data_IF_912415381199
#
_entry.id   IF_912415381199
#
_cell.length_a   1.000
_cell.length_b   1.000
_cell.length_c   1.000
_cell.angle_alpha   90.00
_cell.angle_beta   90.00
_cell.angle_gamma   90.00
#
_symmetry.space_group_name_H-M   'P 1'
#
loop_
_entity.id
_entity.type
_entity.pdbx_description
1 polymer ?
#
# COMPACT_ATOMS: atom_id res chain seq x y z
N UNK A 1 -8.48 33.96 26.32
CA UNK A 1 -7.48 32.77 25.90
C UNK A 1 -6.98 31.24 26.35
N UNK A 2 -7.30 30.98 27.62
CA UNK A 2 -6.87 29.85 28.34
C UNK A 2 -8.19 28.92 28.20
N UNK A 3 -9.25 29.65 28.26
CA UNK A 3 -10.60 28.79 28.20
C UNK A 3 -10.53 28.24 26.37
N UNK A 4 -10.32 28.86 25.27
CA UNK A 4 -10.47 28.33 24.35
C UNK A 4 -9.25 27.48 23.76
N UNK A 5 -8.32 27.39 24.08
CA UNK A 5 -7.42 26.01 24.34
C UNK A 5 -7.62 24.49 24.88
N UNK A 6 -9.04 25.00 25.95
CA UNK A 6 -9.34 23.86 27.03
C UNK A 6 -10.46 23.64 25.99
N UNK A 7 -11.36 24.14 25.79
CA UNK A 7 -12.52 23.38 24.95
C UNK A 7 -11.78 22.96 24.20
N UNK A 8 -10.66 23.12 22.36
CA UNK A 8 -10.47 22.59 21.77
C UNK A 8 -9.52 21.19 22.14
N UNK A 9 -9.29 20.66 23.59
CA UNK A 9 -8.56 19.91 23.46
C UNK A 9 -9.64 18.48 24.37
N UNK A 10 -10.41 19.19 24.94
CA UNK A 10 -11.77 18.36 24.98
C UNK A 10 -12.62 18.06 24.24
N UNK A 11 -12.75 18.65 22.96
CA UNK A 11 -13.13 18.13 21.68
C UNK A 11 -12.55 17.01 20.98
N UNK A 12 -11.33 17.28 20.80
CA UNK A 12 -10.21 16.42 20.35
C UNK A 12 -10.44 15.05 21.11
N UNK A 13 -10.26 14.88 22.76
CA UNK A 13 -10.52 13.77 23.64
C UNK A 13 -11.99 13.22 23.77
N UNK A 14 -12.98 13.63 23.56
CA UNK A 14 -14.15 12.98 23.19
C UNK A 14 -14.45 12.58 21.73
N UNK A 15 -13.96 12.58 20.74
CA UNK A 15 -14.05 12.72 19.64
C UNK A 15 -13.11 10.81 19.54
N UNK A 16 -11.96 10.87 20.34
CA UNK A 16 -10.78 9.76 20.39
C UNK A 16 -11.84 8.32 21.01
N UNK A 17 -12.51 8.93 21.98
CA UNK A 17 -13.37 7.78 23.01
C UNK A 17 -14.40 7.13 22.32
N UNK A 18 -15.30 7.62 21.07
CA UNK A 18 -16.11 7.41 20.52
C UNK A 18 -15.76 6.44 19.24
N UNK A 19 -14.26 6.42 19.25
CA UNK A 19 -13.56 5.46 17.58
C UNK A 19 -13.19 4.02 18.75
N UNK A 20 -13.81 3.68 19.88
CA UNK A 20 -13.48 2.36 20.20
C UNK A 20 -14.62 1.50 20.31
N UNK A 21 -15.86 1.42 20.03
CA UNK A 21 -17.22 0.68 20.13
C UNK A 21 -17.20 -0.43 18.98
N UNK A 22 -16.39 -0.16 17.84
CA UNK A 22 -16.15 -1.51 16.81
C UNK A 22 -14.88 -2.19 17.23
N UNK A 23 -14.75 -3.41 16.98
CA UNK A 23 -13.64 -4.21 17.31
C UNK A 23 -12.98 -4.02 15.83
N UNK A 24 -12.71 -2.91 15.33
CA UNK A 24 -11.97 -2.74 13.89
C UNK A 24 -10.76 -1.87 14.26
N UNK A 25 -9.28 -2.21 14.40
CA UNK A 25 -8.34 -1.42 14.14
C UNK A 25 -8.27 -1.11 12.73
N UNK A 26 -7.63 0.48 13.21
CA UNK A 26 -7.34 0.84 11.94
C UNK A 26 -5.86 0.92 11.53
N UNK A 27 -5.19 0.46 10.56
CA UNK A 27 -4.34 0.47 9.60
C UNK A 27 -3.72 1.99 8.60
N UNK A 28 -2.80 2.32 8.39
CA UNK A 28 -2.31 3.34 8.04
C UNK A 28 -2.08 4.88 9.15
N UNK A 29 -1.60 4.26 10.36
CA UNK A 29 -1.99 5.25 11.25
C UNK A 29 -0.39 5.83 12.05
N UNK A 30 0.60 5.40 10.84
CA UNK A 30 2.19 6.00 11.04
C UNK A 30 2.00 7.40 11.01
N UNK A 31 3.29 8.05 11.60
CA UNK A 31 3.23 9.38 11.58
C UNK A 31 3.58 9.97 10.13
N UNK A 32 4.13 9.12 9.39
CA UNK A 32 4.45 9.18 7.63
C UNK A 32 3.13 9.02 6.88
N UNK A 33 2.44 8.27 7.28
CA UNK A 33 0.76 8.55 6.47
C UNK A 33 0.05 9.18 6.28
N UNK A 34 -0.89 9.34 5.16
CA UNK A 34 -2.32 10.05 5.01
C UNK A 34 -2.02 11.99 4.82
N UNK A 35 -0.49 11.82 4.53
CA UNK A 35 -0.27 13.35 3.94
C UNK A 35 -1.09 13.16 2.69
N UNK A 36 -1.43 14.51 2.12
CA UNK A 36 -1.76 14.96 1.23
C UNK A 36 -0.80 16.21 0.99
N UNK A 37 -1.31 16.82 -0.58
CA UNK A 37 -1.17 18.04 -0.97
C UNK A 37 -2.04 18.23 -2.19
N UNK A 38 -2.91 19.74 -1.64
CA UNK A 38 -3.50 20.17 -2.83
C UNK A 38 -3.03 21.94 -3.84
N UNK A 39 -3.57 21.39 -4.88
CA UNK A 39 -3.65 23.17 -5.23
C UNK A 39 -5.06 23.19 -5.59
N UNK A 40 -5.16 24.86 -4.64
CA UNK A 40 -6.56 25.46 -5.07
C UNK A 40 -6.54 26.41 -6.04
N UNK A 41 -7.57 26.72 -6.57
CA UNK A 41 -8.06 28.31 -7.27
C UNK A 41 -9.52 28.26 -7.46
N UNK A 42 -9.71 29.68 -7.10
CA UNK A 42 -10.87 30.20 -7.41
C UNK A 42 -11.02 31.62 -7.11
N UNK A 43 -12.12 32.00 -6.61
CA UNK A 43 -12.67 33.60 -6.22
C UNK A 43 -12.57 33.86 -5.00
N UNK A 44 -12.54 35.22 -4.81
CA UNK A 44 -13.23 35.39 -3.43
C UNK A 44 -13.83 37.23 -3.71
N UNK A 45 -14.65 37.31 -3.03
CA UNK A 45 -15.21 38.32 -3.28
C UNK A 45 -16.21 38.99 -1.40
N UNK A 46 -15.90 40.32 -1.57
CA UNK A 46 -16.88 41.16 -0.34
C UNK A 46 -17.51 39.49 -0.16
N UNK A 47 -18.15 39.75 1.34
CA UNK A 47 -19.28 39.08 1.83
C UNK A 47 -20.45 40.02 2.01
N UNK A 48 -20.33 41.52 2.30
CA UNK A 48 -20.47 42.57 2.01
C UNK A 48 -20.62 43.86 1.29
N UNK A 49 -21.90 44.62 1.18
CA UNK A 49 -21.62 45.87 0.03
C UNK A 49 -20.94 45.39 -1.17
N UNK A 50 -21.13 44.31 -1.88
CA UNK A 50 -20.78 44.14 -3.17
C UNK A 50 -21.50 43.39 -3.79
N UNK A 51 -21.55 43.68 -5.13
CA UNK A 51 -22.29 42.67 -6.02
C UNK A 51 -21.02 41.39 -6.55
N UNK A 52 -22.00 40.29 -5.75
CA UNK A 52 -21.31 38.94 -5.98
C UNK A 52 -20.26 38.55 -7.03
N UNK A 53 -20.98 38.50 -8.14
CA UNK A 53 -20.09 38.35 -9.79
C UNK A 53 -19.00 39.19 -9.94
N UNK A 54 -19.78 40.66 -9.82
CA UNK A 54 -19.03 41.95 -10.19
C UNK A 54 -17.38 42.68 -9.41
N UNK A 55 -17.75 41.97 -8.61
CA UNK A 55 -15.99 42.52 -7.24
C UNK A 55 -15.16 41.07 -6.89
N UNK A 56 -15.94 39.80 -8.25
CA UNK A 56 -14.96 38.42 -7.40
C UNK A 56 -13.88 38.93 -7.94
N UNK A 57 -12.69 38.35 -7.29
CA UNK A 57 -11.25 38.40 -7.96
C UNK A 57 -10.71 36.91 -7.62
N UNK A 58 -9.67 37.01 -8.90
CA UNK A 58 -8.83 35.59 -8.48
C UNK A 58 -8.19 34.99 -7.58
N UNK A 59 -8.26 34.21 -6.43
CA UNK A 59 -7.55 33.56 -5.23
C UNK A 59 -6.57 31.91 -6.00
N UNK A 60 -5.58 32.16 -5.71
CA UNK A 60 -5.26 31.04 -5.84
C UNK A 60 -4.94 30.19 -4.16
N UNK A 61 -4.19 28.89 -4.48
CA UNK A 61 -3.05 28.52 -3.18
C UNK A 61 -2.89 27.31 -3.24
N UNK A 62 -2.07 26.49 -1.95
CA UNK A 62 -1.51 25.70 -2.14
C UNK A 62 -1.63 25.10 -0.25
N UNK A 63 -2.25 23.87 -0.18
CA UNK A 63 -2.28 23.05 0.92
C UNK A 63 -1.45 21.59 1.33
N UNK A 64 -1.38 21.51 2.49
CA UNK A 64 -0.40 19.96 3.25
C UNK A 64 -1.46 19.57 3.57
N UNK A 65 -1.79 18.71 3.89
CA UNK A 65 -3.17 18.01 4.99
C UNK A 65 -2.37 16.75 5.83
N UNK A 66 -2.18 16.75 7.11
CA UNK A 66 -2.41 15.48 7.79
C UNK A 66 -3.48 14.99 8.04
N UNK A 67 -3.65 13.78 8.14
CA UNK A 67 -5.10 13.06 8.06
C UNK A 67 -4.63 12.32 9.72
N UNK A 68 -5.22 12.63 10.59
CA UNK A 68 -4.72 12.26 11.81
C UNK A 68 -5.57 10.75 11.97
N UNK A 69 -6.88 10.96 12.13
CA UNK A 69 -8.41 9.47 12.01
C UNK A 69 -9.12 9.89 10.60
N UNK A 70 -9.56 9.12 10.48
CA UNK A 70 -10.48 9.14 9.35
C UNK A 70 -11.99 10.24 9.43
N UNK A 71 -11.84 10.68 10.62
CA UNK A 71 -13.01 11.73 10.68
C UNK A 71 -11.78 13.39 11.09
N UNK A 72 -10.80 13.21 11.88
CA UNK A 72 -9.76 14.73 12.02
C UNK A 72 -8.67 14.64 11.20
N UNK A 73 -8.71 15.63 10.69
CA UNK A 73 -7.45 16.38 9.85
C UNK A 73 -6.81 17.70 10.20
N UNK A 74 -5.65 18.05 10.09
CA UNK A 74 -5.32 19.44 9.91
C UNK A 74 -4.42 19.82 8.24
N UNK A 75 -4.77 21.09 8.06
CA UNK A 75 -4.32 21.72 6.82
C UNK A 75 -3.36 22.50 7.44
N UNK A 76 -2.33 22.88 6.71
CA UNK A 76 -1.72 24.23 6.51
C UNK A 76 -1.56 24.44 5.06
N UNK A 77 -2.22 25.23 5.16
CA UNK A 77 -2.16 26.38 3.57
C UNK A 77 -1.49 27.35 3.25
N UNK A 78 -1.42 28.04 2.20
CA UNK A 78 -0.85 29.39 1.66
C UNK A 78 -1.71 29.73 0.46
N UNK A 79 -2.85 30.84 0.85
CA UNK A 79 -3.36 31.62 -0.15
C UNK A 79 -2.79 33.01 -0.91
N UNK A 80 -3.10 33.25 -2.03
CA UNK A 80 -2.67 34.13 -2.79
C UNK A 80 -3.79 34.80 -3.31
N UNK A 81 -4.03 36.28 -3.12
CA UNK A 81 -5.14 37.09 -3.88
C UNK A 81 -4.72 37.91 -4.37
N UNK A 82 -5.41 38.07 -5.57
CA UNK A 82 -5.47 38.79 -6.82
C UNK A 82 -6.32 39.71 -6.89
N UNK A 83 -5.69 40.87 -6.79
CA UNK A 83 -6.47 42.50 -7.36
C UNK A 83 -7.80 43.20 -5.89
N UNK A 84 -7.80 42.22 -5.01
CA UNK A 84 -8.74 42.21 -4.15
C UNK A 84 -8.19 43.77 -3.25
N UNK A 85 -7.20 44.78 -3.23
CA UNK A 85 -6.93 45.63 -2.83
C UNK A 85 -6.27 46.80 -3.81
N UNK A 86 -6.61 48.10 -3.82
CA UNK A 86 -5.95 49.47 -4.68
C UNK A 86 -4.10 49.31 -4.62
N UNK A 87 -3.47 47.83 -4.04
CA UNK A 87 -2.42 47.57 -5.14
C UNK A 87 -1.83 47.48 -5.88
N UNK A 88 -0.05 47.79 -6.68
CA UNK A 88 -0.08 47.66 -7.61
C UNK A 88 0.03 46.37 -8.02
N UNK A 89 0.72 45.59 -7.01
CA UNK A 89 1.38 44.02 -7.14
C UNK A 89 0.13 43.13 -7.61
N UNK A 90 0.57 42.15 -8.24
CA UNK A 90 0.04 41.05 -9.18
C UNK A 90 -1.06 40.21 -7.66
N UNK A 91 -0.08 39.82 -7.06
CA UNK A 91 -0.60 39.35 -5.80
C UNK A 91 -0.26 40.43 -4.13
N UNK A 92 -1.90 40.98 -4.14
CA UNK A 92 -1.92 41.97 -3.59
C UNK A 92 -1.83 41.69 -1.69
N UNK A 93 -2.25 40.33 -1.37
CA UNK A 93 -2.65 39.88 -0.38
C UNK A 93 -2.68 38.52 -0.37
N UNK A 94 -2.03 37.72 0.62
CA UNK A 94 -1.50 36.60 1.09
C UNK A 94 -1.96 35.88 2.86
N UNK A 95 -2.45 34.86 2.73
CA UNK A 95 -2.94 34.26 4.19
C UNK A 95 -2.65 32.84 4.53
N UNK A 96 -1.93 32.72 5.43
CA UNK A 96 -1.27 31.57 5.90
C UNK A 96 -1.71 30.95 6.98
N UNK A 97 -2.64 29.73 7.09
CA UNK A 97 -3.69 29.66 7.71
C UNK A 97 -3.34 27.82 8.16
N UNK A 98 -3.60 27.70 9.59
CA UNK A 98 -3.83 26.74 10.17
C UNK A 98 -5.24 26.23 10.35
N UNK A 99 -5.86 25.02 9.40
CA UNK A 99 -7.07 24.62 9.20
C UNK A 99 -7.32 23.41 10.32
N UNK A 100 -8.66 23.54 10.87
CA UNK A 100 -8.92 21.66 10.66
C UNK A 100 -9.60 21.56 10.23
N UNK A 101 -9.92 20.09 9.62
CA UNK A 101 -11.01 19.00 9.02
C UNK A 101 -11.74 18.00 9.34
N UNK A 102 -12.98 18.26 9.78
CA UNK A 102 -13.54 17.31 9.97
C UNK A 102 -14.51 16.54 9.15
N UNK A 103 -14.30 14.96 8.68
CA UNK A 103 -15.16 14.57 7.40
C UNK A 103 -16.57 14.51 8.44
N UNK A 104 -17.50 14.68 8.31
CA UNK A 104 -18.86 14.68 8.76
C UNK A 104 -19.41 13.36 8.21
N UNK A 105 -19.21 13.16 7.17
CA UNK A 105 -20.05 12.03 6.74
C UNK A 105 -19.44 10.73 7.20
N UNK A 106 -18.25 10.54 8.00
CA UNK A 106 -17.19 9.39 8.85
C UNK A 106 -17.58 9.86 9.67
N UNK A 107 -17.60 11.04 10.74
CA UNK A 107 -18.27 11.22 12.04
C UNK A 107 -19.90 11.04 12.14
N UNK A 108 -20.86 10.93 10.98
CA UNK A 108 -22.21 10.72 11.73
C UNK A 108 -22.40 9.05 11.31
N UNK A 109 -21.94 9.06 9.84
CA UNK A 109 -22.53 7.41 9.51
C UNK A 109 -20.96 6.13 9.32
N UNK A 110 -20.21 6.69 10.21
CA UNK A 110 -18.63 5.68 10.09
C UNK A 110 -17.74 5.92 9.29
N UNK A 111 -16.73 5.45 9.23
CA UNK A 111 -15.89 4.75 8.01
C UNK A 111 -15.70 3.71 7.96
N UNK A 112 -15.82 3.45 6.51
CA UNK A 112 -16.12 2.15 6.05
C UNK A 112 -15.24 1.76 5.73
N UNK A 113 -14.41 1.97 5.56
CA UNK A 113 -12.57 1.58 5.40
C UNK A 113 -12.09 1.86 4.26
N UNK A 114 -12.56 2.38 3.26
CA UNK A 114 -12.20 3.37 2.51
C UNK A 114 -12.69 4.60 2.10
N UNK A 115 -12.40 5.42 1.69
CA UNK A 115 -12.68 6.91 0.96
C UNK A 115 -14.31 6.93 0.12
N UNK A 116 -15.53 7.17 0.59
CA UNK A 116 -16.38 7.35 -0.21
C UNK A 116 -16.30 8.30 -1.50
N UNK A 117 -17.16 8.20 -2.59
CA UNK A 117 -17.01 8.81 -3.71
C UNK A 117 -17.04 10.22 -3.79
N UNK A 118 -18.45 10.42 -2.55
CA UNK A 118 -18.07 12.13 -1.78
C UNK A 118 -18.35 12.43 -0.57
N UNK A 119 -17.58 13.15 -0.19
CA UNK A 119 -17.31 13.15 1.59
C UNK A 119 -17.52 14.69 1.44
N UNK A 120 -18.21 15.03 2.59
CA UNK A 120 -18.70 16.52 3.23
C UNK A 120 -17.56 17.13 4.26
N UNK A 121 -16.66 18.06 4.52
CA UNK A 121 -15.55 18.19 5.57
C UNK A 121 -16.18 19.78 6.05
N UNK A 122 -16.29 19.82 7.18
CA UNK A 122 -16.39 20.78 7.66
C UNK A 122 -14.96 21.35 8.14
N UNK A 123 -14.55 22.63 7.55
CA UNK A 123 -13.17 23.24 8.10
C UNK A 123 -13.50 24.43 8.79
N UNK A 124 -12.62 24.59 10.08
CA UNK A 124 -12.13 26.03 10.89
C UNK A 124 -10.86 26.16 10.92
N UNK A 125 -10.09 27.21 11.00
CA UNK A 125 -9.40 27.74 10.93
C UNK A 125 -8.64 29.12 11.29
N UNK A 126 -7.50 28.95 11.55
CA UNK A 126 -7.18 30.63 12.09
C UNK A 126 -5.79 30.53 11.05
N UNK A 127 -5.49 32.27 10.72
CA UNK A 127 -4.20 32.62 9.81
C UNK A 127 -3.80 33.95 10.17
N UNK A 128 -3.03 33.78 9.41
CA UNK A 128 -2.03 35.42 9.10
C UNK A 128 -2.14 35.73 7.31
N UNK A 129 -2.76 37.06 7.99
CA UNK A 129 -3.25 37.34 6.31
C UNK A 129 -2.21 38.77 6.20
N UNK A 130 -1.58 38.66 5.07
CA UNK A 130 -0.58 39.90 4.88
C UNK A 130 -1.10 40.71 3.69
N UNK A 131 -0.78 42.33 3.54
CA UNK A 131 -1.51 43.01 2.63
C UNK A 131 -0.10 43.54 2.33
N UNK A 132 -0.18 43.60 0.88
CA UNK A 132 1.14 44.23 -0.11
C UNK A 132 0.78 45.63 -0.16
N UNK A 133 1.04 46.53 0.32
CA UNK A 133 0.68 48.14 0.27
C UNK A 133 1.65 48.65 -0.76
N UNK A 134 1.54 48.78 -1.85
CA UNK A 134 2.67 49.90 -2.26
C UNK A 134 2.61 51.67 -1.44
N UNK A 135 3.61 51.16 -0.76
CA UNK A 135 3.65 52.43 0.39
C UNK A 135 4.71 52.28 1.53
N UNK A 136 4.36 52.60 2.30
CA UNK A 136 5.50 52.60 3.47
C UNK A 136 5.47 51.83 4.16
N UNK A 137 3.87 51.46 4.28
CA UNK A 137 3.54 49.90 5.57
C UNK A 137 2.93 49.19 5.08
N UNK A 138 3.07 47.69 4.84
CA UNK A 138 2.18 46.94 4.63
C UNK A 138 1.21 46.47 5.80
N UNK A 139 0.27 45.92 5.77
CA UNK A 139 -0.84 45.73 7.05
C UNK A 139 -0.77 44.15 6.93
N UNK A 140 -1.17 43.51 8.66
CA UNK A 140 -1.05 42.23 8.43
C UNK A 140 -2.05 42.09 9.63
N UNK A 141 -3.31 41.34 9.48
CA UNK A 141 -3.83 40.96 10.25
C UNK A 141 -3.93 39.31 10.66
N UNK A 142 -4.59 39.40 11.42
CA UNK A 142 -5.22 37.85 11.78
C UNK A 142 -6.69 37.20 11.12
N UNK A 143 -7.10 36.10 10.11
CA UNK A 143 -7.65 35.43 9.76
C UNK A 143 -8.01 34.47 10.18
N UNK A 144 -9.23 34.59 10.12
CA UNK A 144 -10.42 33.21 10.78
C UNK A 144 -11.22 32.72 9.80
N UNK A 145 -11.18 31.23 9.60
CA UNK A 145 -11.98 30.77 8.19
C UNK A 145 -12.76 29.65 8.67
N UNK A 146 -14.39 29.67 8.13
CA UNK A 146 -15.43 28.61 8.01
C UNK A 146 -15.58 28.02 7.18
N UNK A 147 -15.80 26.82 6.18
CA UNK A 147 -16.54 26.70 5.54
C UNK A 147 -16.56 24.96 5.23
N UNK A 148 -17.06 24.87 3.84
CA UNK A 148 -17.00 23.06 3.59
C UNK A 148 -16.43 22.76 2.60
N UNK A 149 -15.99 21.59 2.41
CA UNK A 149 -15.45 21.18 1.13
C UNK A 149 -16.51 19.63 0.93
N UNK A 150 -16.45 20.00 -0.37
CA UNK A 150 -17.45 18.79 -1.18
C UNK A 150 -16.48 18.13 -1.53
N UNK A 151 -16.12 16.97 -1.24
CA UNK A 151 -15.10 16.53 -1.57
C UNK A 151 -15.54 15.18 -2.74
N UNK A 152 -14.90 14.86 -4.19
CA UNK A 152 -15.57 13.49 -4.49
C UNK A 152 -13.41 12.86 -4.81
N UNK A 153 -13.90 11.76 -4.14
CA UNK A 153 -12.46 10.58 -4.48
C UNK A 153 -12.29 9.90 -5.57
N UNK A 154 -11.49 10.00 -6.47
CA UNK A 154 -11.41 9.32 -7.45
C UNK A 154 -10.69 8.25 -7.45
N UNK A 155 -10.41 7.74 -8.75
CA UNK A 155 -9.81 6.34 -8.84
C UNK A 155 -10.31 4.84 -7.55
N UNK A 156 -9.64 3.57 -8.04
CA UNK A 156 -9.75 2.29 -7.10
C UNK A 156 -9.06 2.51 -6.14
N UNK A 157 -7.78 3.48 -6.50
CA UNK A 157 -6.88 3.85 -5.28
C UNK A 157 -7.36 4.90 -4.16
N UNK A 158 -8.31 5.60 -4.61
CA UNK A 158 -8.75 6.84 -3.70
C UNK A 158 -7.19 7.88 -3.49
N UNK A 159 -6.43 7.61 -4.66
CA UNK A 159 -5.38 8.66 -4.74
C UNK A 159 -5.51 10.46 -4.88
N UNK A 160 -6.43 10.59 -5.34
CA UNK A 160 -6.60 11.67 -6.07
C UNK A 160 -8.26 12.00 -5.33
N UNK A 161 -8.45 13.49 -5.10
CA UNK A 161 -9.81 13.98 -4.41
C UNK A 161 -9.70 15.07 -5.67
N UNK A 162 -10.92 15.89 -6.40
CA UNK A 162 -11.17 17.03 -6.48
C UNK A 162 -12.51 17.53 -5.79
N UNK A 163 -12.47 18.59 -4.72
CA UNK A 163 -12.84 19.22 -4.42
C UNK A 163 -13.93 20.80 -4.51
N UNK A 164 -14.82 21.39 -4.38
CA UNK A 164 -15.33 22.44 -4.14
C UNK A 164 -15.15 22.70 -2.70
N UNK A 165 -14.78 24.26 -2.51
CA UNK A 165 -14.41 24.63 -1.09
C UNK A 165 -14.97 25.97 -1.15
N UNK A 166 -17.02 26.15 -0.54
CA UNK A 166 -17.11 27.49 -0.27
C UNK A 166 -16.41 27.52 1.17
N UNK A 167 -15.99 28.89 1.45
CA UNK A 167 -15.44 29.47 3.14
C UNK A 167 -15.82 31.01 3.16
N UNK A 168 -16.12 31.01 4.42
CA UNK A 168 -16.03 32.58 4.48
C UNK A 168 -14.69 32.73 5.58
N UNK A 169 -14.28 33.84 5.26
CA UNK A 169 -12.76 34.31 5.63
C UNK A 169 -12.88 35.21 6.34
N UNK A 170 -13.35 35.82 7.72
CA UNK A 170 -12.80 36.79 8.97
C UNK A 170 -11.33 37.45 8.52
N UNK A 171 -11.38 38.93 8.00
CA UNK A 171 -10.49 39.61 8.69
C UNK A 171 -10.57 40.63 9.67
N UNK A 172 -9.31 39.65 10.92
CA UNK A 172 -10.12 40.10 12.22
C UNK A 172 -9.48 41.69 12.80
N UNK A 173 -8.80 42.48 11.89
CA UNK A 173 -8.64 43.21 12.03
C UNK A 173 -7.58 43.84 13.29
N UNK A 174 -6.47 42.89 12.90
CA UNK A 174 -5.56 43.24 14.29
C UNK A 174 -5.12 44.57 14.63
N UNK A 175 -5.61 45.50 14.70
CA UNK A 175 -5.01 47.13 15.42
C UNK A 175 -4.14 46.41 16.36
N UNK A 176 -3.02 46.06 16.39
CA UNK A 176 -2.05 45.69 17.39
C UNK A 176 -2.06 46.86 19.04
N UNK A 177 -2.77 47.88 18.15
CA UNK A 177 -3.09 49.11 19.44
C UNK A 177 -4.47 49.07 19.92
N UNK A 178 -5.49 48.20 19.54
CA UNK A 178 -6.88 48.30 20.44
C UNK A 178 -7.49 46.76 20.30
N UNK A 179 -7.14 46.10 21.56
CA UNK A 179 -7.01 44.82 22.23
C UNK A 179 -8.53 44.22 21.67
N UNK A 180 -9.35 44.43 20.73
CA UNK A 180 -10.61 43.42 20.61
C UNK A 180 -10.68 43.10 19.00
N UNK A 181 -10.05 41.94 18.17
CA UNK A 181 -10.06 41.28 17.40
C UNK A 181 -11.87 40.76 17.55
N UNK A 182 -12.29 41.06 16.12
CA UNK A 182 -14.07 41.29 16.13
C UNK A 182 -14.20 40.36 14.89
N UNK A 183 -15.71 39.84 14.92
CA UNK A 183 -16.00 38.71 14.01
C UNK A 183 -17.03 40.09 13.33
N UNK A 184 -16.66 40.57 12.32
CA UNK A 184 -17.33 41.74 11.42
C UNK A 184 -17.21 41.53 10.10
N UNK A 185 -18.84 41.08 9.68
CA UNK A 185 -19.06 40.82 8.60
C UNK A 185 -18.64 41.82 6.89
N UNK A 186 -18.47 43.21 7.60
CA UNK A 186 -18.50 43.99 6.71
C UNK A 186 -16.63 43.67 6.54
N UNK A 187 -15.84 43.00 7.24
CA UNK A 187 -14.22 42.71 6.63
C UNK A 187 -14.30 41.63 6.84
N UNK A 188 -15.65 40.72 5.86
CA UNK A 188 -14.89 39.15 5.27
C UNK A 188 -15.56 38.94 3.91
N UNK A 189 -14.91 37.89 3.73
CA UNK A 189 -15.05 37.87 2.45
C UNK A 189 -15.22 36.52 1.43
N UNK A 190 -16.53 36.24 1.22
CA UNK A 190 -16.85 35.16 0.54
C UNK A 190 -15.85 34.18 -0.49
N UNK A 191 -14.90 33.30 -0.01
CA UNK A 191 -14.15 32.61 -1.03
C UNK A 191 -14.31 30.85 -1.64
N UNK A 192 -14.47 31.05 -2.63
CA UNK A 192 -14.71 29.69 -3.34
C UNK A 192 -13.84 29.36 -4.78
N UNK A 193 -13.13 27.84 -3.85
CA UNK A 193 -12.44 27.55 -4.60
C UNK A 193 -12.85 25.92 -5.10
N UNK A 194 -12.06 25.78 -5.77
CA UNK A 194 -11.81 24.08 -6.52
C UNK A 194 -10.25 23.52 -6.09
N UNK A 195 -10.10 22.31 -5.65
CA UNK A 195 -9.33 22.12 -5.14
C UNK A 195 -8.97 20.55 -5.85
N UNK A 196 -7.22 20.48 -5.84
CA UNK A 196 -7.09 18.94 -6.38
C UNK A 196 -6.24 18.62 -5.24
N UNK A 197 -6.75 17.85 -4.71
CA UNK A 197 -5.39 17.09 -3.80
C UNK A 197 -5.22 15.30 -4.09
N UNK A 198 -3.60 15.37 -4.05
CA UNK A 198 -2.94 14.34 -3.84
C UNK A 198 -2.44 13.62 -3.04
N UNK A 199 -3.37 12.82 -2.70
CA UNK A 199 -2.99 11.62 -1.16
C UNK A 199 -1.93 11.05 -1.37
N UNK A 200 -0.87 10.65 -0.71
CA UNK A 200 0.35 9.66 -0.20
C UNK A 200 0.04 8.36 0.15
N UNK A 201 1.27 7.90 -0.70
CA UNK A 201 0.91 6.29 0.18
C UNK A 201 1.21 6.19 1.30
N UNK A 202 0.66 6.01 2.58
CA UNK A 202 0.82 5.06 3.65
C UNK A 202 1.70 4.05 3.20
N UNK A 203 2.55 3.84 4.85
CA UNK A 203 2.77 2.69 5.10
C UNK A 203 2.19 1.02 4.92
N UNK A 204 0.66 1.21 5.00
CA UNK A 204 -0.32 -0.40 4.70
C UNK A 204 -0.48 -0.47 3.25
N UNK A 205 0.37 0.33 2.35
CA UNK A 205 0.41 0.13 0.94
C UNK A 205 -0.78 1.17 0.41
N UNK A 206 -1.67 1.75 0.87
CA UNK A 206 -2.75 2.85 0.63
C UNK A 206 -2.59 3.68 0.70
N UNK A 207 -3.64 4.94 -0.28
CA UNK A 207 -3.63 6.56 -0.25
C UNK A 207 -4.54 7.04 1.50
N UNK A 208 -5.19 6.09 2.21
CA UNK A 208 -5.98 6.20 3.13
C UNK A 208 -6.09 5.01 4.02
N UNK A 209 -6.90 5.12 5.55
CA UNK A 209 -6.85 4.96 6.00
C UNK A 209 -7.38 2.86 6.04
N UNK A 210 -7.31 1.99 6.31
CA UNK A 210 -8.33 0.71 6.22
C UNK A 210 -8.49 0.18 7.35
N UNK A 211 -9.68 -0.50 7.46
CA UNK A 211 -9.86 -1.19 8.64
C UNK A 211 -9.04 -2.76 8.49
N UNK A 212 -8.95 -2.97 9.51
CA UNK A 212 -8.41 -4.36 9.99
C UNK A 212 -8.99 -5.23 10.98
N UNK A 213 -9.59 -6.44 10.66
CA UNK A 213 -10.32 -7.36 11.93
C UNK A 213 -9.55 -7.26 12.57
N UNK A 214 -10.06 -7.02 13.76
CA UNK A 214 -9.68 -7.02 15.27
C UNK A 214 -9.11 -8.62 15.77
N UNK A 215 -8.20 -9.05 15.81
CA UNK A 215 -7.91 -10.32 16.07
C UNK A 215 -9.48 -11.24 17.01
N UNK A 216 -9.78 -12.16 16.08
CA UNK A 216 -10.84 -12.78 17.69
C UNK A 216 -10.12 -13.97 18.19
N UNK A 217 -9.92 -13.86 19.33
CA UNK A 217 -9.20 -15.20 20.16
C UNK A 217 -9.89 -16.00 20.10
N UNK A 218 -10.92 -16.20 19.67
CA UNK A 218 -11.05 -17.94 19.08
C UNK A 218 -10.55 -18.28 17.42
N UNK A 219 -10.21 -17.57 16.42
CA UNK A 219 -9.93 -17.72 15.60
C UNK A 219 -8.07 -18.02 16.03
N UNK A 220 -7.40 -17.64 16.87
CA UNK A 220 -6.20 -17.51 17.56
C UNK A 220 -6.41 -18.67 17.94
N UNK A 221 -7.25 -19.01 18.88
CA UNK A 221 -6.78 -20.62 19.39
C UNK A 221 -7.64 -22.01 18.57
N UNK A 222 -7.89 -21.60 17.48
CA UNK A 222 -8.20 -22.48 16.58
C UNK A 222 -7.24 -23.07 15.42
N UNK A 223 -6.68 -22.24 15.40
CA UNK A 223 -4.92 -21.70 14.49
C UNK A 223 -3.96 -22.20 15.77
N UNK A 224 -3.88 -22.05 16.79
CA UNK A 224 -3.00 -22.94 17.71
C UNK A 224 -2.92 -24.30 17.91
N UNK A 225 -4.35 -24.48 18.17
CA UNK A 225 -4.67 -25.58 18.39
C UNK A 225 -5.10 -26.31 16.60
N UNK A 226 -4.70 -26.27 15.73
CA UNK A 226 -4.27 -26.72 14.13
C UNK A 226 -2.77 -26.88 13.86
N UNK A 227 -2.46 -26.33 14.83
CA UNK A 227 -0.70 -25.71 14.80
C UNK A 227 -0.61 -26.57 15.66
N UNK A 228 -0.70 -27.65 16.64
CA UNK A 228 -0.69 -28.78 17.80
C UNK A 228 -0.84 -29.87 16.95
N UNK A 229 -1.97 -29.84 16.37
CA UNK A 229 -2.35 -31.14 15.58
C UNK A 229 -1.57 -30.99 14.60
N UNK A 230 -1.04 -30.43 14.01
CA UNK A 230 0.19 -30.09 12.49
C UNK A 230 1.44 -31.10 13.49
N UNK A 231 1.52 -30.45 14.14
CA UNK A 231 2.80 -31.17 14.75
C UNK A 231 3.06 -32.35 15.71
N UNK A 232 1.42 -32.94 15.62
CA UNK A 232 1.15 -33.99 16.28
C UNK A 232 1.51 -34.90 15.33
N UNK A 233 1.22 -34.92 14.16
CA UNK A 233 1.16 -35.48 12.68
C UNK A 233 2.30 -35.68 12.08
N UNK A 234 3.36 -34.08 12.26
CA UNK A 234 4.39 -34.47 12.01
C UNK A 234 5.13 -35.07 12.95
N UNK A 235 4.86 -35.61 14.04
CA UNK A 235 5.89 -36.24 15.00
C UNK A 235 5.49 -37.52 14.56
N UNK A 236 4.58 -37.90 14.47
CA UNK A 236 4.07 -39.17 14.23
C UNK A 236 4.39 -39.94 12.86
N UNK A 237 4.74 -38.63 11.56
CA UNK A 237 4.76 -38.82 10.70
C UNK A 237 6.70 -39.32 10.65
N UNK A 238 7.32 -38.24 11.28
CA UNK A 238 8.68 -38.74 11.35
C UNK A 238 9.20 -40.27 12.09
N UNK A 239 8.02 -40.55 13.35
CA UNK A 239 8.27 -41.75 13.71
C UNK A 239 8.34 -42.76 12.49
N UNK A 240 7.28 -43.00 11.65
CA UNK A 240 6.93 -43.63 10.30
C UNK A 240 8.57 -43.62 9.36
N UNK A 241 8.99 -42.32 9.49
CA UNK A 241 10.19 -41.73 8.69
C UNK A 241 11.14 -42.88 9.09
N UNK A 242 11.65 -42.60 10.65
CA UNK A 242 12.46 -43.47 11.65
C UNK A 242 12.15 -44.86 11.47
N UNK A 243 11.32 -45.54 11.62
CA UNK A 243 10.97 -46.93 10.98
C UNK A 243 11.30 -47.50 10.20
N UNK A 244 10.75 -46.58 9.14
CA UNK A 244 11.34 -46.78 7.34
C UNK A 244 12.50 -47.01 7.31
N UNK A 245 13.53 -45.71 8.13
CA UNK A 245 14.76 -45.80 7.80
C UNK A 245 15.33 -46.76 8.10
N UNK A 246 14.91 -47.40 9.93
CA UNK A 246 15.68 -48.08 10.10
C UNK A 246 15.67 -49.76 9.87
N UNK A 247 14.39 -50.00 9.00
CA UNK A 247 13.98 -51.22 8.30
C UNK A 247 14.77 -51.30 6.66
N UNK A 248 15.08 -50.17 5.96
CA UNK A 248 15.94 -49.90 5.43
C UNK A 248 17.37 -49.88 5.55
N UNK A 249 17.88 -49.99 7.03
CA UNK A 249 19.20 -50.27 6.97
C UNK A 249 19.59 -51.65 7.14
N UNK A 250 18.72 -52.75 7.82
CA UNK A 250 17.96 -53.96 8.08
C UNK A 250 18.49 -54.76 6.71
N UNK A 251 17.58 -54.04 5.70
CA UNK A 251 17.73 -54.49 4.34
C UNK A 251 18.59 -54.62 3.58
N UNK A 252 19.48 -53.60 3.99
CA UNK A 252 20.53 -53.24 3.34
C UNK A 252 22.06 -53.83 3.70
N UNK A 253 21.36 -54.21 5.03
CA UNK A 253 22.59 -55.28 5.85
C UNK A 253 22.32 -56.92 5.31
N UNK A 254 21.07 -57.04 5.29
CA UNK A 254 20.63 -58.16 4.29
C UNK A 254 21.17 -58.35 2.74
N UNK A 255 21.42 -57.72 1.99
CA UNK A 255 21.52 -56.94 0.86
C UNK A 255 23.25 -57.61 0.71
N UNK A 256 23.95 -56.65 1.37
CA UNK A 256 25.29 -56.76 1.89
C UNK A 256 25.94 -58.34 2.49
N UNK A 257 24.71 -58.62 3.17
CA UNK A 257 25.47 -60.53 3.53
C UNK A 257 25.14 -61.24 2.02
N UNK A 258 23.55 -61.14 1.47
CA UNK A 258 23.21 -61.68 0.48
C UNK A 258 24.78 -61.80 -0.63
N UNK A 259 25.33 -60.29 -0.89
CA UNK A 259 26.34 -60.38 -2.03
C UNK A 259 27.50 -60.76 -1.21
N UNK A 260 27.96 -60.71 -0.17
CA UNK A 260 28.88 -61.47 0.08
C UNK A 260 28.98 -63.65 -0.15
N UNK A 261 27.81 -63.92 -0.76
CA UNK A 261 27.57 -64.70 -0.70
C UNK A 261 28.46 -64.81 -2.42
N UNK A 262 29.57 -66.26 -2.87
CA UNK A 262 30.16 -65.73 -3.89
C UNK A 262 28.90 -66.18 -4.77
N UNK A 263 28.46 -65.73 -6.03
CA UNK A 263 28.03 -65.52 -7.15
C UNK A 263 28.79 -64.74 -8.39
N UNK A 264 28.43 -65.77 -9.67
CA UNK A 264 29.50 -65.23 -10.55
C UNK A 264 29.38 -64.42 -11.35
N UNK A 265 30.03 -63.56 -11.73
CA UNK A 265 29.92 -62.20 -12.16
C UNK A 265 29.14 -62.06 -13.63
N UNK A 266 27.92 -61.58 -13.83
CA UNK A 266 27.74 -61.23 -14.75
C UNK A 266 27.70 -59.23 -14.75
N UNK A 267 28.04 -58.95 -15.97
CA UNK A 267 28.26 -57.29 -15.92
C UNK A 267 26.90 -56.58 -16.29
N UNK A 268 26.60 -55.30 -14.86
CA UNK A 268 25.88 -54.63 -15.03
C UNK A 268 26.14 -53.52 -15.67
N UNK A 269 24.97 -52.89 -15.94
CA UNK A 269 25.71 -51.20 -17.43
C UNK A 269 24.87 -50.26 -16.29
N UNK A 270 25.55 -49.42 -16.00
CA UNK A 270 25.71 -48.48 -15.29
C UNK A 270 24.73 -47.76 -15.91
N UNK A 271 23.34 -47.39 -15.65
CA UNK A 271 22.37 -46.33 -15.97
C UNK A 271 22.39 -45.34 -15.02
N UNK A 272 23.59 -44.56 -15.54
CA UNK A 272 23.78 -42.85 -15.00
C UNK A 272 22.21 -42.54 -14.60
N UNK A 273 22.14 -42.00 -13.45
CA UNK A 273 21.01 -41.26 -12.82
C UNK A 273 21.00 -39.66 -13.54
N UNK A 274 20.42 -39.48 -14.37
CA UNK A 274 20.90 -37.42 -14.76
C UNK A 274 19.91 -36.33 -13.36
N UNK A 275 20.91 -35.96 -12.95
CA UNK A 275 20.17 -35.22 -11.75
C UNK A 275 19.57 -34.26 -12.15
N UNK A 276 18.23 -34.01 -11.27
CA UNK A 276 16.96 -33.06 -11.36
C UNK A 276 18.03 -31.55 -11.58
N UNK A 277 17.59 -30.53 -11.91
CA UNK A 277 18.23 -29.01 -12.52
C UNK A 277 17.04 -27.96 -11.43
N UNK A 278 17.77 -27.31 -10.61
CA UNK A 278 16.62 -26.51 -9.81
C UNK A 278 16.99 -25.28 -10.06
N UNK A 279 16.47 -24.67 -10.56
CA UNK A 279 16.32 -23.11 -10.80
C UNK A 279 15.47 -22.43 -9.56
N UNK A 280 15.90 -21.71 -8.55
CA UNK A 280 15.15 -21.06 -7.91
C UNK A 280 15.09 -18.98 -8.26
N UNK A 281 14.05 -18.42 -8.15
CA UNK A 281 13.69 -17.55 -8.31
C UNK A 281 13.35 -16.15 -6.60
N UNK A 282 13.44 -15.60 -7.17
CA UNK A 282 12.93 -14.21 -5.84
C UNK A 282 11.48 -14.20 -5.71
N UNK A 283 11.34 -13.54 -4.70
CA UNK A 283 9.86 -13.61 -4.23
C UNK A 283 8.92 -12.70 -5.63
N UNK A 284 8.00 -13.04 -5.14
CA UNK A 284 7.07 -12.51 -6.51
C UNK A 284 7.21 -12.55 -7.63
N UNK A 285 8.90 -13.35 -7.88
CA UNK A 285 9.06 -12.72 -9.86
C UNK A 285 9.38 -14.14 -10.65
N UNK A 286 8.94 -14.45 -11.66
CA UNK A 286 9.16 -15.53 -12.50
C UNK A 286 10.10 -15.18 -13.35
N UNK A 287 11.07 -14.00 -13.50
CA UNK A 287 12.41 -14.08 -14.17
C UNK A 287 13.37 -14.76 -13.43
N UNK A 288 14.14 -15.22 -14.39
CA UNK A 288 15.42 -15.88 -14.25
C UNK A 288 16.38 -15.18 -14.12
N UNK A 289 17.02 -15.53 -12.77
CA UNK A 289 18.35 -13.85 -12.57
C UNK A 289 19.51 -14.50 -13.09
N UNK A 290 20.56 -14.25 -13.93
CA UNK A 290 21.60 -14.24 -14.55
C UNK A 290 22.41 -15.54 -13.51
N UNK A 291 22.31 -15.74 -12.34
CA UNK A 291 23.05 -16.31 -11.72
C UNK A 291 22.35 -18.15 -11.52
N UNK A 292 21.52 -18.27 -11.90
CA UNK A 292 20.57 -19.46 -12.59
C UNK A 292 20.89 -19.92 -13.63
N UNK A 293 21.24 -19.21 -14.74
CA UNK A 293 21.42 -19.44 -16.42
C UNK A 293 22.51 -20.68 -16.49
N UNK A 294 23.16 -21.26 -15.61
CA UNK A 294 24.21 -22.06 -15.63
C UNK A 294 23.10 -23.46 -15.49
N UNK A 295 22.30 -23.39 -14.61
CA UNK A 295 20.95 -24.43 -14.32
C UNK A 295 20.40 -24.75 -15.25
N UNK A 296 19.90 -23.76 -15.80
CA UNK A 296 19.60 -23.56 -17.32
C UNK A 296 20.29 -24.27 -18.71
N UNK A 297 21.43 -23.85 -18.45
CA UNK A 297 22.44 -24.40 -19.70
C UNK A 297 22.76 -25.68 -19.94
N UNK A 298 22.96 -26.45 -18.46
CA UNK A 298 23.10 -27.44 -17.66
C UNK A 298 21.84 -28.72 -18.78
N UNK A 299 20.61 -28.21 -18.35
CA UNK A 299 19.68 -29.22 -18.88
C UNK A 299 19.68 -28.96 -20.28
N UNK A 300 19.99 -28.08 -21.24
CA UNK A 300 20.22 -27.82 -22.67
C UNK A 300 21.38 -28.21 -23.26
N UNK A 301 22.75 -28.21 -21.79
CA UNK A 301 23.64 -29.28 -23.08
C UNK A 301 23.37 -30.52 -22.85
N UNK A 302 22.84 -31.10 -22.10
CA UNK A 302 22.29 -32.31 -22.11
C UNK A 302 21.06 -33.09 -22.93
N UNK A 303 20.10 -31.94 -23.44
CA UNK A 303 19.15 -32.57 -24.03
C UNK A 303 19.70 -32.28 -25.67
N UNK A 304 20.96 -31.27 -26.05
CA UNK A 304 21.68 -31.53 -27.40
C UNK A 304 22.55 -32.84 -27.66
N UNK A 305 22.98 -33.37 -26.58
CA UNK A 305 23.68 -34.65 -26.69
C UNK A 305 22.79 -35.59 -27.07
N UNK A 306 21.71 -35.44 -26.28
CA UNK A 306 20.33 -36.85 -26.11
C UNK A 306 18.82 -36.51 -26.66
N UNK A 307 19.29 -36.35 -28.36
CA UNK A 307 18.05 -35.89 -29.30
C UNK A 307 16.90 -36.82 -28.62
N UNK A 308 16.53 -37.94 -28.12
CA UNK A 308 15.79 -38.20 -27.61
C UNK A 308 15.46 -38.31 -26.59
N UNK A 309 15.79 -37.58 -25.53
CA UNK A 309 15.26 -37.10 -24.20
C UNK A 309 14.53 -36.04 -24.28
N UNK A 310 13.35 -35.84 -23.25
CA UNK A 310 12.32 -35.12 -23.25
C UNK A 310 12.62 -34.56 -21.45
N UNK A 311 12.07 -32.93 -21.41
CA UNK A 311 12.55 -32.47 -20.54
C UNK A 311 10.84 -32.06 -19.45
N UNK A 312 10.34 -32.37 -18.19
CA UNK A 312 9.54 -31.72 -17.33
C UNK A 312 9.94 -30.95 -16.70
N UNK A 313 9.20 -29.29 -16.76
CA UNK A 313 9.76 -28.42 -15.86
C UNK A 313 8.26 -28.35 -14.87
N UNK A 314 8.70 -28.42 -13.60
CA UNK A 314 7.42 -27.86 -12.85
C UNK A 314 7.89 -26.86 -12.01
N UNK A 315 7.04 -26.11 -12.37
CA UNK A 315 7.39 -24.53 -11.55
C UNK A 315 6.09 -24.91 -9.99
N UNK A 316 7.30 -24.07 -9.16
CA UNK A 316 6.46 -23.99 -7.46
C UNK A 316 6.26 -22.17 -7.21
N UNK A 317 5.72 -22.14 -6.17
CA UNK A 317 5.47 -20.82 -5.44
C UNK A 317 5.97 -21.27 -3.75
N UNK A 318 6.25 -20.30 -3.00
CA UNK A 318 6.43 -20.24 -1.78
C UNK A 318 4.62 -20.08 -1.19
N UNK A 319 4.40 -20.56 -0.23
CA UNK A 319 3.37 -20.45 0.50
C UNK A 319 2.59 -19.03 0.86
N UNK A 320 3.19 -17.94 0.64
CA UNK A 320 3.14 -16.55 1.36
C UNK A 320 1.88 -16.23 -0.25
N UNK A 321 1.04 -15.54 0.24
CA UNK A 321 -0.38 -14.62 -0.33
C UNK A 321 -1.50 -15.59 -0.85
N UNK A 322 -1.33 -14.95 -2.06
CA UNK A 322 -3.14 -15.75 -2.36
C UNK A 322 -2.69 -17.30 -3.54
N UNK A 323 -3.42 -18.03 -3.37
CA UNK A 323 -3.48 -19.52 -3.62
C UNK A 323 -3.58 -19.20 -5.24
N UNK A 324 -4.19 -18.72 -5.84
CA UNK A 324 -4.69 -18.43 -7.25
C UNK A 324 -3.62 -17.56 -7.87
N UNK A 325 -3.29 -16.76 -6.73
CA UNK A 325 -1.68 -16.00 -7.96
C UNK A 325 -0.31 -16.99 -7.99
N UNK A 326 -0.26 -17.48 -6.62
CA UNK A 326 0.63 -18.38 -6.54
C UNK A 326 0.98 -19.80 -7.56
N UNK A 327 -0.69 -20.07 -7.59
CA UNK A 327 -0.73 -21.18 -8.94
C UNK A 327 -0.18 -20.26 -10.25
N UNK A 328 -0.76 -18.95 -10.72
CA UNK A 328 0.09 -18.45 -11.50
C UNK A 328 1.07 -18.06 -11.89
N UNK A 329 1.80 -17.93 -10.54
CA UNK A 329 3.32 -17.25 -10.67
C UNK A 329 4.13 -18.84 -10.59
N UNK A 330 3.96 -19.86 -10.49
CA UNK A 330 4.50 -21.14 -10.72
C UNK A 330 4.23 -21.97 -11.97
N UNK A 331 3.31 -21.81 -12.35
CA UNK A 331 2.98 -21.64 -14.40
C UNK A 331 4.48 -20.68 -14.62
N UNK A 332 4.18 -19.47 -14.70
CA UNK A 332 4.82 -18.67 -15.23
C UNK A 332 6.83 -18.99 -14.86
N UNK A 333 6.97 -19.31 -13.82
CA UNK A 333 8.21 -19.60 -13.57
C UNK A 333 8.75 -21.15 -14.61
N UNK A 334 7.74 -22.02 -14.42
CA UNK A 334 8.11 -22.91 -15.62
C UNK A 334 8.45 -22.52 -17.04
N UNK A 335 6.88 -21.65 -17.51
CA UNK A 335 7.33 -21.20 -18.51
C UNK A 335 8.58 -20.30 -19.07
N UNK A 336 9.11 -19.42 -17.86
CA UNK A 336 10.15 -18.39 -17.72
C UNK A 336 11.52 -19.63 -18.25
N UNK A 337 11.29 -20.83 -17.89
CA UNK A 337 12.83 -21.26 -17.90
C UNK A 337 12.65 -22.04 -19.25
N UNK A 338 11.47 -22.87 -20.03
CA UNK A 338 11.36 -22.96 -21.20
C UNK A 338 11.27 -21.92 -22.00
N UNK A 339 10.87 -21.04 -22.18
CA UNK A 339 11.52 -19.89 -22.84
C UNK A 339 13.23 -19.97 -23.27
N UNK A 340 13.32 -19.98 -22.07
CA UNK A 340 15.30 -19.81 -22.36
C UNK A 340 15.49 -21.07 -22.91
N UNK A 341 15.39 -22.28 -22.93
CA UNK A 341 15.65 -23.45 -23.37
C UNK A 341 15.25 -23.40 -25.00
N UNK A 342 13.95 -22.69 -25.52
CA UNK A 342 13.88 -22.76 -26.71
C UNK A 342 14.63 -21.41 -27.25
N UNK A 343 14.15 -19.75 -27.11
CA UNK A 343 15.03 -18.78 -27.31
C UNK A 343 16.58 -18.96 -27.42
N UNK A 344 17.07 -19.23 -26.35
CA UNK A 344 18.48 -18.93 -26.34
C UNK A 344 19.22 -20.13 -26.31
N UNK A 345 18.74 -21.02 -25.93
CA UNK A 345 19.60 -22.33 -25.75
C UNK A 345 18.95 -23.41 -27.24
N UNK A 346 17.42 -22.72 -28.24
CA UNK A 346 17.41 -23.52 -29.03
C UNK A 346 16.72 -24.89 -29.63
N UNK A 347 16.46 -25.13 -27.93
CA UNK A 347 15.88 -26.46 -28.09
C UNK A 347 14.26 -26.59 -28.24
N UNK A 348 13.98 -27.68 -29.18
CA UNK A 348 12.37 -27.64 -29.84
C UNK A 348 11.81 -27.70 -29.10
N UNK A 349 10.67 -26.89 -28.74
CA UNK A 349 10.02 -26.81 -27.78
C UNK A 349 8.89 -28.19 -27.59
N UNK A 350 8.60 -29.17 -28.66
CA UNK A 350 7.99 -30.45 -28.31
C UNK A 350 8.53 -31.14 -27.38
N UNK A 351 9.67 -30.89 -26.92
CA UNK A 351 10.52 -31.57 -25.98
C UNK A 351 10.55 -31.15 -24.61
N UNK A 352 9.73 -29.92 -24.53
CA UNK A 352 9.80 -29.11 -23.15
C UNK A 352 8.50 -29.26 -23.03
N UNK A 353 8.00 -29.86 -22.03
CA UNK A 353 6.36 -29.66 -20.70
C UNK A 353 6.86 -28.80 -19.75
N UNK A 354 6.09 -27.94 -19.61
CA UNK A 354 6.13 -27.19 -18.82
C UNK A 354 4.48 -26.90 -17.82
N UNK A 355 5.27 -26.86 -16.59
CA UNK A 355 3.85 -27.23 -15.56
C UNK A 355 4.13 -26.15 -14.21
N UNK A 356 3.22 -25.73 -13.58
CA UNK A 356 3.04 -24.79 -12.32
C UNK A 356 2.15 -25.70 -11.83
N UNK A 357 3.13 -26.44 -10.79
CA UNK A 357 2.65 -27.11 -9.54
C UNK A 357 1.74 -26.10 -8.56
N UNK A 358 1.54 -24.86 -8.77
CA UNK A 358 1.52 -24.14 -7.52
C UNK A 358 2.30 -24.03 -6.08
N UNK A 359 1.80 -24.01 -5.35
CA UNK A 359 2.67 -24.09 -3.98
C UNK A 359 3.40 -25.29 -4.18
N UNK A 360 4.83 -25.10 -3.61
CA UNK A 360 6.00 -26.47 -3.40
C UNK A 360 5.70 -26.41 -1.81
N UNK A 361 6.04 -27.65 -1.27
CA UNK A 361 6.55 -28.85 -0.04
C UNK A 361 7.87 -29.29 0.09
N UNK A 362 8.65 -29.19 -1.26
CA UNK A 362 9.83 -29.87 -1.15
C UNK A 362 10.71 -29.87 -0.08
N UNK A 363 10.57 -28.50 0.09
CA UNK A 363 11.84 -27.79 1.25
C UNK A 363 11.87 -27.48 2.51
N UNK A 364 12.03 -27.42 3.88
CA UNK A 364 11.68 -27.29 5.14
C UNK A 364 11.52 -26.01 5.26
N UNK A 365 12.07 -24.88 4.31
CA UNK A 365 12.09 -23.25 4.35
C UNK A 365 11.15 -23.35 3.08
N UNK A 366 10.11 -22.57 3.44
CA UNK A 366 9.07 -22.03 2.58
C UNK A 366 9.88 -21.23 1.42
N UNK A 367 11.02 -20.33 1.73
CA UNK A 367 11.20 -20.14 0.29
C UNK A 367 11.47 -20.68 -0.21
N UNK A 368 12.51 -21.49 -0.02
CA UNK A 368 13.23 -22.37 -1.02
C UNK A 368 12.21 -22.91 -1.91
N UNK A 369 11.13 -23.44 -1.55
CA UNK A 369 10.13 -23.48 -2.83
C UNK A 369 9.83 -22.73 -3.77
N UNK A 370 10.29 -21.59 -3.83
CA UNK A 370 10.36 -20.69 -5.01
C UNK A 370 11.05 -21.25 -6.06
N UNK A 371 10.77 -22.12 -6.71
CA UNK A 371 11.46 -22.78 -7.83
C UNK A 371 11.07 -23.45 -8.68
N UNK A 372 11.82 -23.53 -10.05
CA UNK A 372 11.39 -24.23 -11.35
C UNK A 372 12.45 -25.77 -11.35
N UNK A 373 11.76 -27.22 -11.25
CA UNK A 373 12.80 -28.32 -10.74
C UNK A 373 12.85 -29.00 -12.90
N UNK A 374 13.78 -29.22 -13.38
CA UNK A 374 13.50 -29.46 -14.20
C UNK A 374 14.25 -30.95 -14.27
N UNK A 375 13.17 -31.76 -14.37
CA UNK A 375 13.48 -33.26 -14.56
C UNK A 375 13.50 -34.09 -15.99
N UNK A 376 14.93 -34.70 -16.71
CA UNK A 376 14.97 -35.04 -18.06
C UNK A 376 14.36 -36.53 -17.82
N UNK A 377 13.55 -37.12 -18.76
CA UNK A 377 12.78 -38.13 -19.30
C UNK A 377 13.37 -38.54 -20.53
N UNK A 378 13.87 -39.72 -20.47
CA UNK A 378 14.45 -40.55 -21.49
C UNK A 378 13.60 -41.83 -21.96
N UNK A 379 13.00 -41.80 -22.98
CA UNK A 379 12.36 -42.53 -23.59
C UNK A 379 12.09 -44.06 -23.01
#
# INVERSE_FOLDING_TARGET
MKKSIILSAFVISAFAANAQTDQTALQGTKIGDNWSIELKAGMVTPLTHSSFFKDARPTFGLGVTKQLTPIFGMEFQGMGYINTTDSKNAIDASDVSLMNKFNLMNLFGGYPGTPRLFEIEAVAGIGWMHYYVNGSDDDNSWSTRFGLNLNFNFGETKAWTLGIKPAIVYDMEGDFNRAKSRFNANNAFFELTAGATYHFKGSNGKHHFTKVRAYNQTEIDQLNASINNLRTQVNEKNSVVNNANQKIGMLQQELADCRNRPVKVETVVETSRIPESIITFRQGRSTVDASQLPNVERVAVYMKKHAEANVIIKGYASPEGNLEFNKKLAQARAEAVKNILVKKYKINASRITAEGQGIGDMFTDPDWNRVSICSIVEP
#
